data_IF_996909903238
#
_entry.id   IF_996909903238
#
_cell.length_a   1.000
_cell.length_b   1.000
_cell.length_c   1.000
_cell.angle_alpha   90.00
_cell.angle_beta   90.00
_cell.angle_gamma   90.00
#
_symmetry.space_group_name_H-M   'P 1'
#
loop_
_entity.id
_entity.type
_entity.pdbx_description
1 polymer ?
#
# COMPACT_ATOMS: atom_id res chain seq x y z
N UNK A 1 -0.12 -0.61 39.50
CA UNK A 1 -0.79 -1.53 38.67
C UNK A 1 -1.96 -1.66 38.74
N UNK A 2 -2.79 -1.32 39.25
CA UNK A 2 -4.28 -0.84 39.26
C UNK A 2 -4.79 0.29 38.37
N UNK A 3 -4.49 1.34 38.10
CA UNK A 3 -4.78 2.18 37.31
C UNK A 3 -4.91 2.16 36.08
N UNK A 4 -4.04 0.90 35.54
CA UNK A 4 -3.61 0.32 34.03
C UNK A 4 -4.82 -0.10 33.48
N UNK A 5 -5.26 -1.26 34.33
CA UNK A 5 -6.22 -2.26 34.15
C UNK A 5 -7.74 -1.38 34.33
N UNK A 6 -8.01 -0.18 34.31
CA UNK A 6 -9.54 0.83 34.42
C UNK A 6 -9.53 1.23 33.15
N UNK A 7 -7.85 1.95 32.74
CA UNK A 7 -7.87 2.41 31.25
C UNK A 7 -8.35 1.44 30.17
N UNK A 8 -7.73 0.32 30.20
CA UNK A 8 -7.94 -1.07 29.56
C UNK A 8 -9.53 -1.09 29.34
N UNK A 9 -9.82 -1.09 30.10
CA UNK A 9 -11.49 -1.47 29.87
C UNK A 9 -12.47 -0.45 29.71
N UNK A 10 -12.42 1.11 30.25
CA UNK A 10 -13.01 1.51 29.20
C UNK A 10 -12.53 1.47 27.72
N UNK A 11 -11.55 1.59 27.41
CA UNK A 11 -11.53 0.72 25.92
C UNK A 11 -12.69 -0.28 25.05
N UNK A 12 -12.73 -1.07 25.63
CA UNK A 12 -12.86 -1.91 25.54
C UNK A 12 -14.63 -1.75 24.98
N UNK A 13 -15.44 -1.15 25.70
CA UNK A 13 -16.53 -1.03 25.46
C UNK A 13 -16.39 0.00 24.17
N UNK A 14 -15.98 0.23 23.14
CA UNK A 14 -16.30 1.41 22.62
C UNK A 14 -15.28 0.97 20.63
N UNK A 15 -14.89 -0.38 20.77
CA UNK A 15 -14.03 -0.56 20.32
C UNK A 15 -14.73 -1.82 19.16
N UNK A 16 -14.93 -1.38 18.11
CA UNK A 16 -15.57 -2.38 16.59
C UNK A 16 -14.40 -3.53 16.62
N UNK A 17 -15.29 -4.76 15.95
CA UNK A 17 -14.63 -6.12 15.68
C UNK A 17 -13.48 -6.09 15.18
N UNK A 18 -12.68 -4.83 14.29
CA UNK A 18 -11.53 -5.40 13.84
C UNK A 18 -10.56 -4.45 14.62
N UNK A 19 -10.79 -3.79 15.64
CA UNK A 19 -10.00 -3.55 17.00
C UNK A 19 -10.11 -4.65 17.54
N UNK A 20 -10.53 -4.94 18.42
CA UNK A 20 -10.37 -6.13 19.21
C UNK A 20 -9.54 -7.16 18.35
N UNK A 21 -9.63 -7.54 17.17
CA UNK A 21 -8.59 -8.58 16.39
C UNK A 21 -7.18 -8.72 16.38
N UNK A 22 -7.35 -7.24 16.13
CA UNK A 22 -5.68 -6.59 16.44
C UNK A 22 -5.02 -6.24 17.82
N UNK A 23 -5.90 -6.50 18.40
CA UNK A 23 -5.67 -6.21 20.09
C UNK A 23 -5.33 -7.90 20.42
N UNK A 24 -6.41 -8.73 20.36
CA UNK A 24 -6.22 -10.33 20.25
C UNK A 24 -4.94 -10.84 20.09
N UNK A 25 -4.25 -10.31 18.56
CA UNK A 25 -3.29 -10.32 17.71
C UNK A 25 -2.05 -9.98 18.43
N UNK A 26 -2.44 -9.07 18.62
CA UNK A 26 -1.12 -8.03 19.68
C UNK A 26 -0.93 -8.99 21.11
N UNK A 27 -1.96 -9.62 21.82
CA UNK A 27 -1.49 -9.99 23.26
C UNK A 27 -1.71 -11.55 22.83
N UNK A 28 -2.15 -12.21 21.42
CA UNK A 28 -1.42 -13.61 21.82
C UNK A 28 -0.22 -13.72 20.76
N UNK A 29 -0.09 -12.99 20.09
CA UNK A 29 1.40 -13.47 19.02
C UNK A 29 2.42 -12.65 19.32
N UNK A 30 2.40 -11.29 19.35
CA UNK A 30 3.12 -10.38 19.43
C UNK A 30 3.89 -10.01 21.01
N UNK A 31 3.33 -10.44 22.24
CA UNK A 31 3.41 -10.42 23.63
C UNK A 31 4.33 -11.18 23.72
N UNK A 32 4.43 -12.61 23.41
CA UNK A 32 5.21 -13.40 23.69
C UNK A 32 6.67 -13.49 22.79
N UNK A 33 6.82 -12.64 21.81
CA UNK A 33 7.48 -12.05 20.90
C UNK A 33 8.20 -11.14 21.72
N UNK A 34 7.28 -10.09 22.76
CA UNK A 34 7.75 -9.32 23.03
C UNK A 34 8.58 -9.27 24.39
N UNK A 35 8.75 -11.23 25.43
CA UNK A 35 9.42 -11.39 26.18
C UNK A 35 10.65 -11.93 26.23
N UNK A 36 10.85 -12.31 24.38
CA UNK A 36 11.89 -12.95 24.19
C UNK A 36 13.30 -11.72 23.62
N UNK A 37 13.06 -10.72 23.66
CA UNK A 37 14.40 -9.84 22.51
C UNK A 37 15.37 -9.96 23.46
N UNK A 38 16.28 -11.19 22.71
CA UNK A 38 17.97 -10.83 23.12
C UNK A 38 18.21 -10.65 21.51
N UNK A 39 17.68 -11.40 20.70
CA UNK A 39 18.03 -10.91 19.32
C UNK A 39 17.23 -10.84 18.04
N UNK A 40 15.83 -10.17 18.51
CA UNK A 40 15.13 -8.72 17.61
C UNK A 40 16.21 -7.52 17.95
N UNK A 41 16.32 -6.72 16.95
CA UNK A 41 16.32 -5.64 16.91
C UNK A 41 15.48 -4.12 16.58
N UNK A 42 14.77 -4.62 15.74
CA UNK A 42 13.47 -3.83 15.07
C UNK A 42 12.38 -4.23 15.08
N UNK A 43 11.04 -3.92 15.20
CA UNK A 43 10.10 -4.35 14.49
C UNK A 43 9.20 -3.65 13.79
N UNK A 44 8.53 -4.49 12.83
CA UNK A 44 7.68 -3.34 11.55
C UNK A 44 6.11 -4.40 11.38
N UNK A 45 5.59 -3.36 10.45
CA UNK A 45 4.12 -3.88 10.59
C UNK A 45 3.99 -4.31 9.20
N UNK A 46 3.07 -4.65 8.31
CA UNK A 46 2.85 -4.93 6.86
C UNK A 46 1.49 -4.65 6.55
N UNK A 47 1.23 -3.93 5.57
CA UNK A 47 -0.17 -3.76 5.16
C UNK A 47 -1.26 -3.11 6.14
N UNK A 48 -0.67 -2.21 6.95
CA UNK A 48 -1.14 -1.15 7.63
C UNK A 48 -1.88 -0.25 7.31
N UNK A 49 -3.49 0.49 7.47
CA UNK A 49 -3.70 1.79 7.03
C UNK A 49 -3.41 2.97 7.98
N UNK A 50 -3.55 3.55 8.10
CA UNK A 50 -3.24 5.13 8.48
C UNK A 50 -4.02 5.12 10.01
N UNK A 51 -5.26 4.18 9.96
CA UNK A 51 -5.84 3.82 11.34
C UNK A 51 -5.59 2.70 12.05
N UNK A 52 -5.32 1.69 11.57
CA UNK A 52 -4.48 0.64 12.32
C UNK A 52 -3.23 0.96 12.75
N UNK A 53 -2.60 1.99 11.93
CA UNK A 53 -1.02 2.23 12.47
C UNK A 53 -1.05 3.19 13.46
N UNK A 54 -2.20 4.27 13.19
CA UNK A 54 -2.64 4.90 14.68
C UNK A 54 -2.88 4.16 15.97
N UNK A 55 -3.86 3.34 15.56
CA UNK A 55 -4.41 2.47 17.25
C UNK A 55 -3.13 1.44 17.53
N UNK A 56 -2.24 1.56 16.94
CA UNK A 56 -1.31 0.68 17.32
C UNK A 56 -0.14 1.31 18.19
N UNK A 57 0.01 2.34 17.42
CA UNK A 57 1.20 3.82 17.99
C UNK A 57 0.59 3.83 19.52
N UNK A 58 -0.94 3.94 19.71
CA UNK A 58 -1.40 4.57 20.72
C UNK A 58 -0.89 3.53 22.14
N UNK A 59 -0.60 2.20 21.81
CA UNK A 59 -0.77 1.26 22.64
C UNK A 59 0.55 0.57 22.61
N UNK A 60 1.54 0.68 21.52
CA UNK A 60 3.06 0.04 21.61
C UNK A 60 4.02 0.84 22.56
N UNK A 61 4.64 -0.03 23.01
CA UNK A 61 5.77 0.69 24.37
C UNK A 61 7.15 0.62 23.22
N UNK A 62 7.42 -0.05 22.15
CA UNK A 62 8.39 0.50 21.17
C UNK A 62 7.32 0.78 19.77
N UNK A 63 7.79 1.68 19.39
CA UNK A 63 6.45 2.22 18.25
C UNK A 63 7.20 0.92 16.70
N UNK A 64 6.62 1.03 15.76
CA UNK A 64 7.09 -0.07 14.53
C UNK A 64 7.99 1.13 14.07
N UNK A 65 9.03 0.15 13.58
CA UNK A 65 10.44 1.29 12.94
C UNK A 65 9.74 1.22 11.08
N UNK A 66 8.90 0.33 10.82
CA UNK A 66 8.71 0.22 9.34
C UNK A 66 7.30 -0.40 9.36
N UNK A 67 6.57 0.38 8.39
CA UNK A 67 5.13 -0.45 7.39
C UNK A 67 5.19 -0.49 6.38
N UNK A 68 5.43 -1.84 5.88
CA UNK A 68 5.80 -2.39 4.76
C UNK A 68 4.07 -2.57 3.72
N UNK A 69 3.84 -1.31 2.33
CA UNK A 69 2.88 -1.64 2.19
C UNK A 69 2.97 -1.47 0.91
N UNK A 70 1.92 -1.54 0.07
CA UNK A 70 2.08 -1.66 -1.53
C UNK A 70 2.38 0.24 -1.91
N UNK A 71 3.06 0.31 -2.60
CA UNK A 71 3.46 1.47 -2.76
C UNK A 71 4.44 1.23 -4.57
N UNK A 72 3.66 2.00 -5.47
CA UNK A 72 4.09 2.64 -6.59
C UNK A 72 2.96 3.54 -7.50
N UNK A 73 3.61 4.06 -8.36
CA UNK A 73 3.37 5.30 -9.32
C UNK A 73 2.16 5.30 -9.38
N UNK A 74 1.25 3.90 -10.13
CA UNK A 74 -0.26 3.70 -9.76
C UNK A 74 -1.17 3.59 -8.31
N UNK A 75 -0.42 3.90 -7.21
CA UNK A 75 -0.99 3.53 -6.16
C UNK A 75 0.35 4.28 -4.92
N UNK A 76 0.18 4.91 -5.05
CA UNK A 76 1.48 6.10 -4.59
C UNK A 76 1.07 6.47 -2.88
N UNK A 77 -0.14 6.50 -2.13
CA UNK A 77 0.11 6.01 -0.53
C UNK A 77 -0.02 7.38 0.17
N UNK A 78 -0.31 8.50 -0.53
CA UNK A 78 0.11 10.14 0.44
C UNK A 78 -0.40 9.98 1.46
N UNK A 79 -1.36 10.06 2.15
CA UNK A 79 -2.08 9.56 3.04
C UNK A 79 -1.25 8.80 4.40
N UNK A 80 -1.28 7.76 3.72
CA UNK A 80 0.03 7.33 4.58
C UNK A 80 0.94 7.41 4.91
N UNK A 81 1.84 8.00 3.53
CA UNK A 81 3.02 8.22 3.73
C UNK A 81 3.98 9.67 4.93
N UNK A 82 2.42 10.30 4.38
CA UNK A 82 2.47 11.64 5.54
C UNK A 82 2.38 11.06 6.82
N UNK A 83 1.51 10.07 7.28
CA UNK A 83 1.29 9.72 8.25
C UNK A 83 2.67 8.89 9.30
N UNK A 84 3.41 8.43 8.54
CA UNK A 84 4.52 7.19 9.01
C UNK A 84 5.26 8.69 8.64
N UNK A 85 5.79 9.69 7.50
CA UNK A 85 6.50 10.49 8.28
C UNK A 85 6.12 11.04 9.82
N UNK A 86 4.70 11.68 10.06
CA UNK A 86 4.97 12.36 10.89
C UNK A 86 4.78 11.26 12.28
N UNK A 87 5.12 10.29 12.26
CA UNK A 87 5.48 9.26 13.36
C UNK A 87 6.59 8.65 13.45
N UNK A 88 7.34 9.03 12.99
CA UNK A 88 9.05 8.75 12.47
C UNK A 88 8.90 7.13 12.39
N UNK A 89 8.16 6.30 11.46
CA UNK A 89 7.81 4.94 11.28
C UNK A 89 7.75 5.46 9.51
N UNK A 90 8.78 4.76 9.17
CA UNK A 90 9.81 4.55 7.70
C UNK A 90 8.12 3.56 6.88
N UNK A 91 8.30 4.36 5.69
CA UNK A 91 7.56 3.36 4.59
C UNK A 91 8.67 2.80 3.78
N UNK A 92 8.09 1.56 3.87
CA UNK A 92 8.59 0.31 2.92
C UNK A 92 7.58 0.05 1.40
N UNK A 93 7.96 0.39 0.67
CA UNK A 93 7.00 0.04 -0.84
C UNK A 93 7.44 -1.44 -1.27
N UNK A 94 6.64 -2.37 -0.83
CA UNK A 94 6.43 -3.85 -2.28
C UNK A 94 5.65 -3.77 -3.33
N UNK A 95 5.68 -4.29 -4.30
CA UNK A 95 5.38 -3.86 -5.82
C UNK A 95 5.65 -3.27 -5.84
N UNK A 96 6.54 -2.45 -6.21
CA UNK A 96 7.23 -1.14 -6.66
C UNK A 96 7.18 -1.18 -8.48
N UNK A 97 6.94 -2.00 -9.29
CA UNK A 97 6.81 -2.63 -10.31
C UNK A 97 5.19 -2.35 -10.72
N UNK A 98 4.18 -3.25 -9.96
CA UNK A 98 3.09 -3.21 -10.14
C UNK A 98 2.79 -5.16 -9.79
N UNK A 99 4.05 -5.49 -9.61
CA UNK A 99 3.71 -7.16 -9.43
C UNK A 99 4.12 -7.68 -11.09
N UNK A 100 4.42 -7.59 -12.05
CA UNK A 100 4.67 -7.68 -13.67
C UNK A 100 4.61 -9.57 -13.30
N UNK A 101 3.59 -10.06 -13.76
CA UNK A 101 3.82 -11.47 -14.37
C UNK A 101 2.90 -12.08 -12.99
N UNK A 102 2.48 -11.77 -12.27
CA UNK A 102 1.20 -12.02 -11.28
C UNK A 102 -0.30 -12.37 -11.97
N UNK A 103 -0.35 -13.37 -12.77
CA UNK A 103 -1.63 -13.48 -13.13
C UNK A 103 -3.29 -13.36 -13.05
N UNK A 104 -3.49 -13.04 -11.83
CA UNK A 104 -4.41 -12.52 -10.72
C UNK A 104 -4.35 -10.89 -10.39
N UNK A 105 -3.49 -10.28 -10.73
CA UNK A 105 -3.33 -8.87 -10.55
C UNK A 105 -3.26 -8.42 -11.86
N UNK A 106 -4.36 -7.51 -11.98
CA UNK A 106 -4.64 -6.60 -13.07
C UNK A 106 -4.07 -5.47 -12.82
N UNK A 107 -3.38 -5.14 -13.55
CA UNK A 107 -2.79 -3.44 -13.53
C UNK A 107 -0.97 -3.82 -14.54
N UNK A 108 -1.37 -2.85 -15.30
CA UNK A 108 0.27 -2.15 -15.69
C UNK A 108 1.02 -1.00 -15.74
N UNK A 109 1.62 -1.23 -14.46
CA UNK A 109 2.50 0.46 -14.12
C UNK A 109 3.59 0.30 -15.00
N UNK A 110 4.54 -0.59 -15.62
CA UNK A 110 5.40 -0.45 -16.42
C UNK A 110 5.14 0.30 -17.53
N UNK A 111 3.90 0.39 -17.96
CA UNK A 111 3.57 0.95 -19.34
C UNK A 111 2.62 2.39 -19.42
N UNK A 112 2.59 2.81 -17.83
CA UNK A 112 1.74 4.06 -17.77
C UNK A 112 2.01 4.67 -18.49
N UNK A 113 1.74 5.77 -19.60
CA UNK A 113 2.27 6.98 -20.35
C UNK A 113 3.11 7.83 -19.40
N UNK A 114 2.93 8.50 -18.61
CA UNK A 114 3.37 9.40 -17.82
C UNK A 114 4.75 8.62 -17.39
N UNK A 115 4.59 7.21 -16.84
CA UNK A 115 5.95 6.69 -16.47
C UNK A 115 6.52 6.05 -17.67
N UNK A 116 6.99 5.77 -18.56
CA UNK A 116 7.46 5.35 -20.32
C UNK A 116 7.75 6.72 -20.86
N UNK A 117 6.84 8.19 -20.83
CA UNK A 117 7.63 9.62 -21.20
C UNK A 117 8.66 9.82 -20.51
N UNK A 118 8.87 9.74 -19.25
CA UNK A 118 9.91 10.10 -18.17
C UNK A 118 10.95 8.89 -18.59
N UNK A 119 10.52 7.83 -18.50
CA UNK A 119 11.61 6.97 -18.90
C UNK A 119 12.64 7.27 -20.54
N UNK A 120 11.70 7.40 -21.42
CA UNK A 120 12.60 7.87 -22.33
C UNK A 120 12.94 8.70 -22.76
N UNK A 121 12.78 9.97 -22.29
CA UNK A 121 13.27 11.62 -21.39
C UNK A 121 14.95 11.10 -21.34
N UNK A 122 14.92 10.55 -20.33
CA UNK A 122 16.22 10.24 -19.23
C UNK A 122 16.62 9.11 -19.37
N UNK A 123 16.71 8.34 -20.67
CA UNK A 123 17.06 7.34 -21.09
C UNK A 123 17.60 6.29 -20.25
N UNK A 124 16.12 6.48 -19.33
CA UNK A 124 16.07 4.70 -18.21
C UNK A 124 15.07 3.91 -19.05
N UNK A 125 15.01 2.41 -18.15
CA UNK A 125 13.80 2.17 -18.37
C UNK A 125 12.67 2.25 -17.49
N UNK A 126 11.48 1.98 -17.84
CA UNK A 126 10.27 2.21 -16.77
C UNK A 126 10.25 1.84 -15.47
N UNK A 127 11.15 0.54 -15.05
CA UNK A 127 11.48 -0.59 -14.05
C UNK A 127 12.33 0.87 -13.27
N UNK A 128 13.04 1.16 -13.53
CA UNK A 128 14.22 2.42 -12.61
C UNK A 128 13.45 3.58 -12.53
N UNK A 129 12.70 3.83 -13.43
CA UNK A 129 11.96 5.26 -13.30
C UNK A 129 10.70 5.11 -12.23
N UNK A 130 10.22 4.06 -12.09
CA UNK A 130 9.25 3.48 -10.76
C UNK A 130 9.79 3.60 -9.43
N UNK A 131 11.26 2.37 -9.80
CA UNK A 131 12.01 3.12 -8.47
C UNK A 131 12.57 4.16 -8.05
N UNK A 132 13.29 4.87 -8.89
CA UNK A 132 13.74 5.83 -8.72
C UNK A 132 12.66 7.12 -8.32
N UNK A 133 11.51 6.99 -8.81
CA UNK A 133 10.28 7.63 -7.82
C UNK A 133 10.05 7.10 -6.64
N UNK A 134 9.94 5.71 -6.24
CA UNK A 134 10.26 5.59 -4.55
C UNK A 134 10.91 5.91 -3.95
N UNK A 135 12.45 6.56 -4.16
CA UNK A 135 12.99 6.70 -3.43
C UNK A 135 12.96 8.33 -3.29
N UNK A 136 13.21 9.04 -4.48
CA UNK A 136 12.75 10.58 -4.31
C UNK A 136 11.83 10.86 -3.27
N UNK A 137 10.32 9.91 -3.25
CA UNK A 137 8.88 9.90 -2.41
C UNK A 137 9.90 9.84 -0.84
N UNK A 138 10.80 9.02 -0.89
CA UNK A 138 11.11 9.25 0.48
C UNK A 138 10.98 7.65 1.39
N UNK A 139 10.98 6.98 0.25
CA UNK A 139 10.62 5.19 0.82
C UNK A 139 11.38 4.37 0.00
N UNK A 140 11.48 3.25 1.17
CA UNK A 140 12.75 2.42 0.32
C UNK A 140 11.48 1.53 -0.99
N UNK A 141 12.04 0.72 -1.97
CA UNK A 141 11.66 0.37 -2.71
C UNK A 141 11.82 -1.57 -2.46
N UNK A 142 11.14 -2.28 -3.12
CA UNK A 142 11.32 -4.04 -3.11
C UNK A 142 11.14 -4.55 -4.15
N UNK A 143 12.05 -4.08 -5.02
CA UNK A 143 11.70 -5.19 -6.39
C UNK A 143 11.97 -6.36 -6.78
N UNK A 144 11.14 -7.12 -7.18
CA UNK A 144 11.45 -8.69 -7.01
C UNK A 144 12.02 -9.29 -9.07
N UNK A 145 12.98 -9.95 -8.96
CA UNK A 145 13.44 -10.51 -9.93
C UNK A 145 13.79 -11.64 -10.04
N UNK A 146 13.76 -12.19 -11.03
CA UNK A 146 14.60 -13.89 -11.14
C UNK A 146 15.63 -13.56 -12.15
N UNK A 147 15.63 -12.71 -12.81
CA UNK A 147 16.46 -12.37 -14.04
C UNK A 147 17.79 -11.53 -13.90
N UNK A 148 18.99 -11.94 -13.91
CA UNK A 148 20.17 -11.11 -13.17
C UNK A 148 20.14 -10.11 -13.85
N UNK A 149 19.94 -9.79 -15.32
CA UNK A 149 20.25 -8.58 -15.98
C UNK A 149 19.55 -7.59 -15.25
N UNK A 150 17.82 -7.69 -14.84
CA UNK A 150 16.69 -7.03 -14.46
C UNK A 150 17.14 -7.23 -12.89
N UNK A 151 17.83 -7.77 -12.10
CA UNK A 151 18.26 -7.76 -10.88
C UNK A 151 19.37 -5.71 -11.09
N UNK A 152 20.40 -6.41 -11.90
CA UNK A 152 21.65 -5.46 -12.17
C UNK A 152 20.56 -4.06 -12.42
N UNK A 153 19.90 -3.72 -13.04
CA UNK A 153 19.47 -2.84 -13.48
C UNK A 153 18.65 -2.02 -12.94
N UNK A 154 17.55 -3.22 -11.69
CA UNK A 154 16.70 -2.24 -10.72
C UNK A 154 17.80 -2.06 -9.60
N UNK A 155 18.72 -2.02 -9.23
CA UNK A 155 19.92 -1.60 -8.48
C UNK A 155 20.68 -0.41 -8.77
N UNK A 156 20.60 -0.02 -10.07
CA UNK A 156 21.21 1.37 -11.05
C UNK A 156 20.22 2.25 -11.02
N UNK A 157 19.99 2.33 -9.62
CA UNK A 157 18.61 3.75 -9.59
C UNK A 157 19.37 4.56 -8.40
N UNK A 158 20.83 4.71 -8.45
CA UNK A 158 21.70 5.85 -7.74
C UNK A 158 22.50 6.76 -8.77
N UNK A 159 22.47 7.63 -8.24
CA UNK A 159 23.32 8.41 -9.21
C UNK A 159 23.06 9.27 -10.47
N UNK A 160 21.41 9.07 -10.39
CA UNK A 160 20.77 10.30 -11.36
C UNK A 160 19.50 10.30 -10.10
N UNK A 161 18.53 11.18 -10.95
CA UNK A 161 17.64 11.48 -10.11
C UNK A 161 15.99 12.03 -11.61
N UNK A 162 15.30 11.97 -11.52
CA UNK A 162 14.01 12.42 -12.03
C UNK A 162 13.93 13.92 -11.36
N UNK A 163 13.80 14.75 -12.58
CA UNK A 163 14.21 16.24 -12.50
C UNK A 163 12.93 16.59 -11.96
N UNK A 164 12.72 17.88 -11.50
CA UNK A 164 11.26 18.19 -10.65
C UNK A 164 9.75 18.40 -11.78
N UNK A 165 10.57 18.96 -12.60
CA UNK A 165 9.48 19.08 -13.99
C UNK A 165 8.99 17.77 -14.10
N UNK A 166 9.58 17.15 -14.63
CA UNK A 166 9.06 15.12 -14.81
C UNK A 166 8.67 14.82 -13.51
N UNK A 167 9.44 14.96 -12.64
CA UNK A 167 8.41 14.88 -11.08
C UNK A 167 7.25 15.04 -10.65
N UNK A 168 6.96 16.28 -11.22
CA UNK A 168 5.88 17.17 -11.23
C UNK A 168 4.79 16.27 -11.72
N UNK A 169 4.89 15.24 -12.78
CA UNK A 169 4.15 14.63 -13.99
C UNK A 169 3.06 13.64 -13.43
N UNK A 170 4.01 12.40 -12.16
CA UNK A 170 3.54 11.13 -11.40
C UNK A 170 1.70 12.27 -10.44
N UNK A 171 1.78 12.97 -10.23
CA UNK A 171 1.17 14.00 -9.32
C UNK A 171 -0.12 13.74 -10.31
N UNK A 172 -0.29 13.43 -11.54
CA UNK A 172 -1.48 13.33 -12.72
C UNK A 172 -1.56 11.91 -13.23
N UNK A 173 -0.99 11.14 -12.35
CA UNK A 173 -1.10 9.62 -12.56
C UNK A 173 -3.16 9.15 -11.19
N UNK A 174 -3.80 9.05 -12.43
CA UNK A 174 -5.07 8.93 -11.54
C UNK A 174 -5.06 7.24 -10.63
N UNK A 175 -5.41 7.76 -9.58
CA UNK A 175 -5.89 6.67 -8.69
C UNK A 175 -7.06 6.55 -8.03
N UNK A 176 -7.87 5.44 -8.59
CA UNK A 176 -9.32 5.39 -8.82
C UNK A 176 -9.13 4.36 -7.97
N UNK A 177 -10.61 4.22 -7.03
CA UNK A 177 -11.16 3.11 -6.22
C UNK A 177 -12.31 2.56 -7.12
N UNK A 178 -12.27 1.24 -7.85
CA UNK A 178 -13.38 0.57 -8.53
C UNK A 178 -14.81 0.55 -7.94
N UNK A 179 -15.76 1.81 -8.14
CA UNK A 179 -16.98 1.65 -7.66
C UNK A 179 -17.58 1.21 -9.44
N UNK A 180 -17.60 0.23 -9.79
CA UNK A 180 -18.67 -0.86 -10.47
C UNK A 180 -20.04 -0.20 -10.75
N UNK A 181 -20.11 1.27 -11.46
CA UNK A 181 -21.58 1.40 -11.62
C UNK A 181 -21.94 0.27 -12.81
N UNK A 182 -22.61 -0.77 -12.04
CA UNK A 182 -23.63 -1.05 -13.30
C UNK A 182 -24.83 0.13 -14.00
N UNK A 183 -24.43 -0.60 -15.11
CA UNK A 183 -25.44 0.67 -16.27
C UNK A 183 -26.34 -0.60 -16.59
N UNK A 184 -27.34 -0.78 -16.13
CA UNK A 184 -28.61 -1.32 -17.13
C UNK A 184 -29.07 -1.25 -17.96
N UNK A 185 -28.51 -1.65 -18.99
CA UNK A 185 -28.90 -1.39 -20.59
C UNK A 185 -30.53 -1.67 -20.51
N UNK A 186 -31.53 -0.33 -20.06
CA UNK A 186 -32.75 -0.95 -21.20
C UNK A 186 -33.04 -0.13 -22.47
N UNK A 187 -33.24 -1.62 -23.35
CA UNK A 187 -33.61 -1.62 -25.08
C UNK A 187 -34.53 -0.28 -25.36
N UNK A 188 -33.80 0.75 -26.09
CA UNK A 188 -34.41 1.53 -27.39
C UNK A 188 -33.41 2.53 -27.88
N UNK A 189 -33.29 1.80 -29.00
CA UNK A 189 -32.31 2.89 -30.45
C UNK A 189 -32.36 4.44 -29.58
N UNK A 190 -30.64 4.46 -29.12
CA UNK A 190 -30.01 5.63 -29.89
C UNK A 190 -28.32 5.58 -29.55
N UNK A 191 -27.49 5.98 -30.20
CA UNK A 191 -26.09 5.93 -30.09
C UNK A 191 -25.60 5.33 -28.63
N UNK A 192 -25.05 4.71 -28.80
CA UNK A 192 -23.95 4.00 -27.06
C UNK A 192 -22.88 4.47 -27.55
N UNK A 193 -22.30 5.63 -27.40
CA UNK A 193 -21.04 5.83 -27.10
C UNK A 193 -20.53 4.77 -26.44
N UNK A 194 -19.66 3.54 -26.64
CA UNK A 194 -19.14 2.92 -26.05
C UNK A 194 -18.27 3.43 -25.85
N UNK A 195 -17.50 4.08 -24.89
CA UNK A 195 -16.28 4.73 -24.41
C UNK A 195 -15.61 3.53 -23.72
N UNK A 196 -15.04 2.80 -24.54
CA UNK A 196 -13.99 2.02 -24.26
C UNK A 196 -13.12 2.52 -23.44
N UNK A 197 -13.20 2.42 -21.98
CA UNK A 197 -12.53 2.92 -20.89
C UNK A 197 -11.14 1.89 -20.41
N UNK A 198 -10.46 1.73 -21.52
CA UNK A 198 -9.83 1.05 -21.40
C UNK A 198 -8.21 2.06 -20.95
N UNK A 199 -8.47 3.42 -19.88
CA UNK A 199 -7.78 3.40 -18.71
C UNK A 199 -7.50 2.16 -17.96
N UNK A 200 -6.26 1.68 -18.38
CA UNK A 200 -5.69 1.25 -17.33
C UNK A 200 -6.07 1.56 -15.69
N UNK A 201 -6.88 0.71 -15.35
CA UNK A 201 -7.70 1.24 -13.70
C UNK A 201 -6.25 1.29 -12.85
N UNK A 202 -6.11 2.16 -12.51
CA UNK A 202 -4.61 2.17 -11.50
C UNK A 202 -5.69 2.11 -9.87
N UNK A 203 -5.28 1.29 -9.28
CA UNK A 203 -6.06 1.17 -8.01
C UNK A 203 -5.06 0.20 -6.82
N UNK A 204 -5.63 0.02 -5.97
CA UNK A 204 -4.63 -1.25 -4.90
C UNK A 204 -4.91 -2.54 -6.04
N UNK A 205 -3.41 -2.52 -6.20
CA UNK A 205 -3.61 -4.12 -7.04
C UNK A 205 -3.86 -5.45 -5.66
N UNK A 206 -3.02 -5.32 -4.79
CA UNK A 206 -3.13 -6.35 -3.65
C UNK A 206 -4.33 -5.97 -2.59
N UNK A 207 -5.33 -6.19 -3.07
CA UNK A 207 -6.76 -5.85 -2.11
C UNK A 207 -7.13 -6.64 -0.92
N UNK A 208 -6.45 -7.84 -0.88
CA UNK A 208 -6.21 -8.69 0.23
C UNK A 208 -7.46 -9.25 0.62
N UNK A 209 -8.34 -9.87 -0.92
CA UNK A 209 -9.37 -10.42 -0.66
C UNK A 209 -9.74 -11.84 0.54
N UNK A 210 -8.65 -12.55 0.15
CA UNK A 210 -8.46 -13.61 1.11
C UNK A 210 -8.82 -13.34 2.46
N UNK A 211 -8.90 -12.32 2.81
CA UNK A 211 -9.04 -11.94 4.69
C UNK A 211 -10.08 -11.34 4.56
N UNK A 212 -11.07 -10.75 3.70
CA UNK A 212 -12.29 -10.89 3.55
C UNK A 212 -13.40 -11.64 3.81
N UNK A 213 -14.62 -11.91 4.30
CA UNK A 213 -15.62 -12.60 4.23
C UNK A 213 -16.86 -12.19 5.16
N UNK A 214 -17.65 -11.85 3.86
CA UNK A 214 -18.87 -11.53 4.60
C UNK A 214 -19.51 -11.87 6.02
N UNK A 215 -19.34 -13.36 6.38
CA UNK A 215 -19.99 -14.16 7.39
C UNK A 215 -18.78 -14.45 8.27
N UNK A 216 -18.00 -14.74 8.00
CA UNK A 216 -17.05 -15.45 8.91
C UNK A 216 -15.51 -15.05 8.94
N UNK A 217 -15.02 -13.81 8.11
CA UNK A 217 -14.29 -13.00 8.15
C UNK A 217 -14.36 -11.67 9.30
N UNK A 218 -13.11 -12.00 9.53
CA UNK A 218 -12.74 -10.37 10.52
C UNK A 218 -13.31 -9.41 10.01
N UNK A 219 -13.03 -9.28 8.61
CA UNK A 219 -13.19 -8.09 7.59
C UNK A 219 -14.11 -8.45 6.73
N UNK A 220 -15.37 -7.99 6.91
CA UNK A 220 -16.76 -8.22 5.93
C UNK A 220 -16.35 -7.75 4.48
N UNK A 221 -15.88 -6.49 4.39
CA UNK A 221 -15.50 -5.75 3.50
C UNK A 221 -14.04 -5.17 2.63
N UNK A 222 -13.71 -5.42 2.04
CA UNK A 222 -12.42 -4.52 1.74
C UNK A 222 -12.10 -3.30 2.18
N UNK A 223 -13.00 -2.93 1.90
CA UNK A 223 -13.43 -1.21 2.50
C UNK A 223 -13.09 -1.41 4.22
N UNK A 224 -13.57 -1.67 4.87
CA UNK A 224 -13.22 -2.81 6.38
C UNK A 224 -11.53 -2.84 6.48
N UNK A 225 -11.24 -3.61 5.76
CA UNK A 225 -9.55 -4.46 5.56
C UNK A 225 -8.70 -2.99 5.61
N UNK A 226 -8.95 -1.78 4.72
CA UNK A 226 -8.39 -0.88 4.31
C UNK A 226 -8.61 0.10 4.99
N UNK A 227 -10.12 0.51 6.24
CA UNK A 227 -10.52 1.69 6.54
C UNK A 227 -10.74 2.83 5.72
N UNK A 228 -11.13 2.14 4.25
CA UNK A 228 -11.64 3.15 3.22
C UNK A 228 -10.12 3.49 2.26
N UNK A 229 -9.13 3.42 2.84
CA UNK A 229 -7.73 3.45 1.85
C UNK A 229 -7.95 2.48 0.73
N UNK A 230 -8.44 2.64 -0.11
CA UNK A 230 -8.73 1.75 -1.54
C UNK A 230 -8.52 2.78 -2.70
#
# INVERSE_FOLDING_TARGET
MFFIKRKMLSYCERATGATLMIQKMFQEHWKPLWQSFSLITLISTFNFSVKKLGDLLEVARVPPAVNQVECHPAWQQPKLRAFCQSKSVHLSGYSPLGSPGTTWIEGDVLNNPILTEVAEKLGKTPAQVALRWGLQMGHSVLPKSTNETRIKENIEVFGWSIPNDLFAKFSGVEQASLYSFFVLSSVHSSLIVICKLMSSLQARLLRGTGFVHETYGAYKSIEELWDGEL
#
